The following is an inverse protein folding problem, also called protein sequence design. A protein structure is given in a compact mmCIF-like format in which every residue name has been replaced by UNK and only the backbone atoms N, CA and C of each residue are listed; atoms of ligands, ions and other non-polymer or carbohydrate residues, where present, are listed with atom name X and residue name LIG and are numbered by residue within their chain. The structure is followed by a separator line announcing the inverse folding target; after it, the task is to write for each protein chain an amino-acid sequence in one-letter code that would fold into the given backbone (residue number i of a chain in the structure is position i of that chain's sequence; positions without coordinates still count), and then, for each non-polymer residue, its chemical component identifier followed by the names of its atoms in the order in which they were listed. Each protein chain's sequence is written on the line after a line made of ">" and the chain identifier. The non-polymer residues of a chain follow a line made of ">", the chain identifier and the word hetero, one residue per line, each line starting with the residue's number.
data_IF_443559461462
#
_entry.id   IF_443559461462
#
_cell.length_a   1.000
_cell.length_b   1.000
_cell.length_c   1.000
_cell.angle_alpha   90.00
_cell.angle_beta   90.00
_cell.angle_gamma   90.00
#
_symmetry.space_group_name_H-M   'P 1'
#
loop_
_entity.id
_entity.type
_entity.pdbx_description
1 polymer ?
#
# COMPACT_ATOMS: atom_id res chain seq x y z
N UNK A 1 -10.54 5.42 -31.95
CA UNK A 1 -11.02 5.33 -30.46
C UNK A 1 -10.33 4.15 -29.82
N UNK A 2 -8.79 4.37 -29.63
CA UNK A 2 -8.06 3.41 -28.82
C UNK A 2 -7.20 4.33 -27.71
N UNK A 3 -7.77 4.68 -26.34
CA UNK A 3 -6.94 5.93 -25.52
C UNK A 3 -7.80 5.12 -24.14
N UNK A 4 -8.22 3.66 -24.30
CA UNK A 4 -8.66 2.70 -22.75
C UNK A 4 -7.81 2.18 -22.38
N UNK A 5 -7.01 1.48 -23.41
CA UNK A 5 -5.87 0.86 -23.21
C UNK A 5 -4.16 0.88 -22.38
N UNK A 6 -3.85 1.94 -23.09
CA UNK A 6 -2.72 2.42 -22.43
C UNK A 6 -2.66 2.85 -20.74
N UNK A 7 -4.25 3.29 -20.29
CA UNK A 7 -4.72 3.91 -19.24
C UNK A 7 -4.73 3.37 -18.19
N UNK A 8 -5.28 2.12 -18.95
CA UNK A 8 -5.59 0.56 -17.62
C UNK A 8 -3.71 -0.15 -17.63
N UNK A 9 -3.36 0.08 -18.13
CA UNK A 9 -1.34 -0.68 -18.15
C UNK A 9 -0.93 0.34 -17.31
N UNK A 10 -1.06 1.79 -17.19
CA UNK A 10 -0.52 2.35 -16.86
C UNK A 10 -0.82 2.61 -15.24
N UNK A 11 -2.19 2.57 -15.00
CA UNK A 11 -2.31 2.24 -13.54
C UNK A 11 -2.42 1.05 -13.01
N UNK A 12 -2.10 -0.26 -13.70
CA UNK A 12 -1.76 -1.24 -12.97
C UNK A 12 -0.28 -1.13 -12.28
N UNK A 13 1.20 -0.56 -13.64
CA UNK A 13 2.12 -0.56 -12.38
C UNK A 13 2.49 0.08 -11.65
N UNK A 14 1.52 0.94 -11.56
CA UNK A 14 1.44 2.40 -10.38
C UNK A 14 1.20 2.01 -8.92
N UNK A 15 0.31 0.85 -9.12
CA UNK A 15 -0.11 0.13 -7.82
C UNK A 15 0.80 -1.04 -7.38
N UNK A 16 1.35 -1.65 -8.84
CA UNK A 16 3.05 -2.51 -8.09
C UNK A 16 4.17 -1.64 -8.17
N UNK A 17 4.37 -0.38 -8.38
CA UNK A 17 5.15 0.41 -7.85
C UNK A 17 4.59 0.88 -6.10
N UNK A 18 3.56 1.85 -5.90
CA UNK A 18 3.13 1.42 -4.47
C UNK A 18 2.85 0.42 -3.41
N UNK A 19 2.91 -0.81 -3.92
CA UNK A 19 3.18 -1.74 -3.14
C UNK A 19 5.01 -1.93 -2.45
N UNK A 20 5.63 -2.01 -4.31
CA UNK A 20 6.95 -2.09 -3.66
C UNK A 20 7.29 -0.93 -2.77
N UNK A 21 7.01 0.34 -2.76
CA UNK A 21 7.34 1.49 -2.04
C UNK A 21 6.84 1.55 -0.34
N UNK A 22 5.35 0.69 -0.12
CA UNK A 22 4.95 -0.01 1.03
C UNK A 22 5.99 -1.02 1.58
N UNK A 23 6.45 -1.84 0.69
CA UNK A 23 7.39 -2.97 1.39
C UNK A 23 8.83 -2.30 1.62
N UNK A 24 9.10 -1.49 1.12
CA UNK A 24 10.70 -0.85 1.74
C UNK A 24 10.34 0.25 2.62
N UNK A 25 9.05 0.91 2.56
CA UNK A 25 8.93 1.73 3.64
C UNK A 25 8.95 1.05 5.21
N UNK A 26 8.21 -0.01 5.11
CA UNK A 26 7.85 -1.06 5.84
C UNK A 26 8.97 -1.55 6.80
N UNK A 27 9.89 -1.83 5.83
CA UNK A 27 11.28 -3.03 5.75
C UNK A 27 12.20 -2.06 6.86
N UNK A 28 12.59 -0.18 6.18
CA UNK A 28 12.85 0.14 6.67
C UNK A 28 12.47 0.83 8.00
N UNK A 29 11.50 0.09 8.85
CA UNK A 29 11.16 1.38 9.62
C UNK A 29 10.84 -0.32 10.75
N UNK A 30 11.59 -1.41 10.12
CA UNK A 30 11.28 -2.98 11.07
C UNK A 30 9.94 -3.07 11.24
N UNK A 31 9.34 -2.75 10.23
CA UNK A 31 7.94 -3.66 10.47
C UNK A 31 7.45 -4.52 8.86
N UNK A 32 6.58 -5.47 9.34
CA UNK A 32 6.16 -6.51 7.82
C UNK A 32 5.03 -5.88 7.53
N UNK A 33 4.56 -5.68 6.20
CA UNK A 33 3.28 -5.50 5.91
C UNK A 33 2.65 -7.15 5.79
N UNK A 34 1.02 -6.89 6.26
CA UNK A 34 0.07 -8.87 6.38
C UNK A 34 -1.24 -7.75 5.80
N UNK A 35 -1.44 -8.58 5.04
CA UNK A 35 -2.93 -8.03 4.43
C UNK A 35 -3.82 -9.30 4.72
N UNK A 36 -5.01 -9.05 5.06
CA UNK A 36 -6.47 -10.21 5.37
C UNK A 36 -7.42 -9.28 5.19
N UNK A 37 -8.53 -10.19 4.59
CA UNK A 37 -9.86 -9.50 4.66
C UNK A 37 -9.98 -8.36 4.37
N UNK A 38 -9.28 -7.51 3.11
CA UNK A 38 -9.09 -6.34 2.99
C UNK A 38 -8.24 -5.32 4.22
N UNK A 39 -7.92 -5.83 4.92
CA UNK A 39 -7.14 -4.81 5.63
C UNK A 39 -6.07 -5.40 5.61
N UNK A 40 -5.10 -3.78 5.82
CA UNK A 40 -3.90 -3.78 6.06
C UNK A 40 -2.67 -3.67 7.26
N UNK A 41 -2.49 -4.71 8.43
CA UNK A 41 -1.61 -4.76 9.36
C UNK A 41 0.08 -4.45 9.38
N UNK A 42 0.44 -3.75 9.99
CA UNK A 42 1.52 -3.61 10.20
C UNK A 42 2.09 -4.50 11.49
N UNK A 43 2.56 -5.37 11.34
CA UNK A 43 3.46 -6.76 12.15
C UNK A 43 4.85 -5.63 12.86
N UNK A 44 5.18 -5.90 13.81
CA UNK A 44 6.03 -5.87 14.32
C UNK A 44 6.36 -6.19 15.70
N UNK A 45 7.62 -7.27 15.67
CA UNK A 45 7.77 -8.27 17.22
C UNK A 45 6.63 -9.04 17.36
N UNK A 46 6.05 -7.95 18.86
CA UNK A 46 4.86 -8.28 19.96
C UNK A 46 3.52 -7.23 19.19
N UNK A 47 3.50 -6.43 18.71
CA UNK A 47 2.81 -5.09 18.07
C UNK A 47 1.60 -5.46 16.40
N UNK A 48 0.48 -5.65 16.35
CA UNK A 48 -0.06 -5.87 15.40
C UNK A 48 -0.64 -4.04 14.94
N UNK A 49 -0.56 -3.17 14.21
CA UNK A 49 -0.96 -2.52 13.55
C UNK A 49 -1.98 -1.97 12.87
N UNK A 50 -3.26 -2.02 13.31
CA UNK A 50 -4.04 -1.88 12.01
C UNK A 50 -3.74 -0.40 11.14
N UNK A 51 -3.22 -0.65 10.02
CA UNK A 51 -3.35 0.60 9.05
C UNK A 51 -4.46 1.33 8.82
N UNK A 52 -5.25 0.13 7.95
CA UNK A 52 -6.37 0.36 7.75
C UNK A 52 -6.88 -0.39 6.41
N UNK A 53 -8.35 -0.20 6.34
CA UNK A 53 -8.78 -1.37 5.03
C UNK A 53 -9.22 0.09 3.65
N UNK A 54 -7.94 -0.44 2.85
CA UNK A 54 -8.81 0.29 1.37
C UNK A 54 -9.40 0.32 0.98
N UNK A 55 -10.67 0.95 0.38
CA UNK A 55 -12.21 1.09 0.07
C UNK A 55 -12.09 0.18 -1.40
N UNK A 56 -11.06 0.52 -2.19
CA UNK A 56 -10.75 0.09 -3.76
C UNK A 56 -9.91 -0.46 -3.93
N UNK A 57 -10.06 -2.12 -4.69
CA UNK A 57 -8.95 -2.55 -4.94
C UNK A 57 -8.30 -2.60 -6.27
N UNK A 58 -8.54 -1.32 -6.71
CA UNK A 58 -7.46 -0.45 -7.99
C UNK A 58 -6.99 0.19 -7.73
N UNK A 59 -7.06 0.94 -6.13
CA UNK A 59 -6.05 1.50 -5.37
C UNK A 59 -5.60 1.14 -4.31
N UNK A 60 -5.75 -0.09 -3.97
CA UNK A 60 -5.24 -0.42 -2.37
C UNK A 60 -4.21 0.01 -2.52
N UNK A 61 -3.07 -0.22 -2.79
CA UNK A 61 -1.58 0.08 -2.75
C UNK A 61 -1.29 1.32 -2.43
N UNK A 62 -2.19 2.27 -2.88
CA UNK A 62 -1.92 3.29 -3.13
C UNK A 62 -2.57 3.93 -1.99
N UNK A 63 -3.78 3.44 -1.07
CA UNK A 63 -4.42 3.95 -0.31
C UNK A 63 -3.49 3.51 0.92
N UNK A 64 -2.98 2.68 0.54
CA UNK A 64 -2.26 1.76 1.63
C UNK A 64 -0.65 2.42 2.31
N UNK A 65 -0.28 2.93 1.16
CA UNK A 65 0.67 3.87 0.93
C UNK A 65 0.96 5.47 1.71
N UNK A 66 -0.37 6.08 0.98
CA UNK A 66 -0.83 7.23 1.57
C UNK A 66 -0.91 7.23 3.32
N UNK A 67 -1.70 5.83 4.03
CA UNK A 67 -1.67 5.57 5.23
C UNK A 67 -0.53 5.53 5.89
N UNK A 68 0.62 4.59 5.62
CA UNK A 68 1.76 4.33 5.93
C UNK A 68 2.72 5.18 6.05
N UNK A 69 2.41 6.55 4.77
CA UNK A 69 3.34 7.81 5.19
C UNK A 69 2.99 8.47 6.74
N UNK A 70 1.37 8.74 6.55
CA UNK A 70 0.80 9.72 7.70
C UNK A 70 1.28 8.99 8.75
N UNK A 71 1.35 7.38 8.96
CA UNK A 71 1.71 6.87 10.21
C UNK A 71 3.15 7.15 10.47
N UNK A 72 4.33 6.69 10.08
CA UNK A 72 5.91 7.45 10.08
C UNK A 72 6.00 9.19 9.57
N UNK A 73 4.77 9.99 9.60
CA UNK A 73 5.47 11.15 9.54
C UNK A 73 6.19 11.63 8.49
N UNK A 74 6.06 10.87 7.48
CA UNK A 74 7.17 11.00 6.31
C UNK A 74 6.39 12.06 5.41
N UNK A 75 5.92 12.93 5.30
CA UNK A 75 5.09 13.95 5.11
C UNK A 75 6.11 15.44 4.22
#
# INVERSE_FOLDING_TARGET
>A
MRLSNEKSELSHKREEEYLINCLELTFKFGYSLKTGNQVVYLLRSEEVIEIGKPVNPKTFWYETWLKLKSFYGAL
#
